data_IF_522116041540
#
_entry.id   IF_522116041540
#
_cell.length_a   1.000
_cell.length_b   1.000
_cell.length_c   1.000
_cell.angle_alpha   90.00
_cell.angle_beta   90.00
_cell.angle_gamma   90.00
#
_symmetry.space_group_name_H-M   'P 1'
#
loop_
_entity.id
_entity.type
_entity.pdbx_description
1 polymer ?
#
# COMPACT_ATOMS: atom_id res chain seq x y z
N UNK A 1 4.68 5.97 -13.58
CA UNK A 1 5.55 5.36 -12.49
C UNK A 1 4.62 6.62 -11.04
N UNK A 2 3.98 6.18 -10.95
CA UNK A 2 3.37 6.30 -9.10
C UNK A 2 4.72 7.14 -8.65
N UNK A 3 4.46 8.33 -7.57
CA UNK A 3 5.39 8.66 -6.90
C UNK A 3 4.84 8.69 -5.28
N UNK A 4 5.76 8.71 -5.36
CA UNK A 4 5.95 8.51 -3.46
C UNK A 4 6.31 9.43 -2.54
N UNK A 5 5.23 9.80 -1.65
CA UNK A 5 5.98 10.63 -0.04
C UNK A 5 6.07 9.71 0.69
N UNK A 6 7.25 9.48 1.09
CA UNK A 6 8.10 8.49 2.16
C UNK A 6 8.37 9.79 3.22
N UNK A 7 7.71 9.97 4.83
CA UNK A 7 8.17 10.35 5.86
C UNK A 7 8.92 9.24 7.06
N UNK A 8 9.76 9.72 7.67
CA UNK A 8 10.04 8.61 8.86
C UNK A 8 9.43 8.21 9.62
N UNK A 9 8.00 8.47 10.00
CA UNK A 9 6.68 7.49 10.32
C UNK A 9 6.61 6.50 9.38
N UNK A 10 6.04 7.01 8.76
CA UNK A 10 5.72 5.72 7.19
C UNK A 10 7.00 4.68 7.46
N UNK A 11 7.92 4.82 6.99
CA UNK A 11 9.43 3.95 7.52
C UNK A 11 9.47 3.20 8.36
N UNK A 12 9.24 4.26 9.47
CA UNK A 12 9.63 3.28 10.70
C UNK A 12 8.23 2.10 11.31
N UNK A 13 6.64 2.27 10.37
CA UNK A 13 5.80 1.53 9.83
C UNK A 13 6.72 0.38 9.08
N UNK A 14 6.61 -0.08 7.80
CA UNK A 14 7.27 -0.60 7.21
C UNK A 14 8.30 -1.79 7.23
N UNK A 15 9.49 -0.57 8.42
CA UNK A 15 10.19 -1.45 8.99
C UNK A 15 9.74 -2.61 9.87
N UNK A 16 8.59 -2.09 11.15
CA UNK A 16 8.11 -2.93 11.63
C UNK A 16 7.59 -4.44 11.37
N UNK A 17 7.31 -4.17 10.12
CA UNK A 17 6.50 -5.31 9.39
C UNK A 17 7.78 -6.23 8.88
N UNK A 18 8.70 -5.69 8.56
CA UNK A 18 9.61 -6.33 7.70
C UNK A 18 9.79 -5.67 6.37
N UNK A 19 9.32 -4.50 6.13
CA UNK A 19 9.45 -4.14 4.58
C UNK A 19 9.89 -3.12 4.15
N UNK A 20 10.29 -2.85 3.08
CA UNK A 20 11.52 -2.09 2.66
C UNK A 20 10.21 -0.92 1.92
N UNK A 21 10.55 0.28 1.72
CA UNK A 21 10.19 0.92 0.44
C UNK A 21 10.33 0.61 -0.82
N UNK A 22 11.20 -0.22 -1.24
CA UNK A 22 11.05 -0.58 -3.02
C UNK A 22 10.39 -1.93 -3.17
N UNK A 23 10.30 -2.99 -2.10
CA UNK A 23 9.26 -3.91 -2.09
C UNK A 23 8.35 -3.10 -2.24
N UNK A 24 7.56 -2.39 -1.53
CA UNK A 24 5.78 -1.85 -1.28
C UNK A 24 6.05 -0.98 -2.82
N UNK A 25 6.74 -0.31 -3.49
CA UNK A 25 7.04 0.48 -4.59
C UNK A 25 6.56 -0.55 -5.46
N UNK A 26 7.60 -1.74 -5.79
CA UNK A 26 7.41 -3.09 -6.66
C UNK A 26 5.94 -3.50 -6.61
N UNK A 27 5.60 -3.86 -5.28
CA UNK A 27 3.92 -4.22 -5.19
C UNK A 27 2.94 -3.39 -5.82
N UNK A 28 3.09 -2.15 -5.49
CA UNK A 28 2.21 -1.18 -6.03
C UNK A 28 2.10 -1.06 -7.74
N UNK A 29 3.08 -1.35 -8.22
CA UNK A 29 3.45 -1.93 -9.76
C UNK A 29 2.43 -2.63 -10.24
N UNK A 30 2.45 -4.21 -9.24
CA UNK A 30 1.51 -5.03 -9.76
C UNK A 30 -0.06 -5.11 -8.26
N UNK A 31 -0.25 -3.98 -8.32
CA UNK A 31 -1.27 -3.79 -7.71
C UNK A 31 -2.81 -3.89 -8.28
N UNK A 32 -3.66 -4.39 -7.03
CA UNK A 32 -5.11 -4.43 -7.20
C UNK A 32 -5.40 -3.72 -6.35
N UNK A 33 -6.60 -2.61 -6.14
CA UNK A 33 -7.20 -2.00 -5.87
C UNK A 33 -8.09 -2.82 -5.14
N UNK A 34 -8.58 -2.70 -4.05
CA UNK A 34 -9.85 -4.05 -3.16
C UNK A 34 -10.76 -3.20 -2.83
N UNK A 35 -10.56 -2.23 -1.73
CA UNK A 35 -11.84 -1.55 -1.17
C UNK A 35 -11.29 -0.04 -0.47
N UNK A 36 -12.12 0.65 -0.38
CA UNK A 36 -12.05 1.78 0.82
C UNK A 36 -11.77 1.72 1.75
N UNK A 37 -10.34 1.97 2.83
CA UNK A 37 -10.35 1.57 3.94
C UNK A 37 -10.77 2.88 4.84
N UNK A 38 -11.72 2.74 5.79
CA UNK A 38 -12.53 3.91 6.21
C UNK A 38 -11.61 4.28 7.58
N UNK A 39 -10.96 2.92 8.42
CA UNK A 39 -10.67 2.89 9.80
C UNK A 39 -8.72 2.71 9.52
N UNK A 40 -7.81 3.34 10.42
CA UNK A 40 -8.16 4.39 11.29
C UNK A 40 -7.61 5.93 10.84
N UNK A 41 -7.57 5.81 9.53
CA UNK A 41 -7.70 6.82 9.00
C UNK A 41 -7.85 6.46 7.16
N UNK A 42 -8.92 7.37 6.65
CA UNK A 42 -9.22 6.89 5.68
C UNK A 42 -8.47 7.03 4.94
N UNK A 43 -8.62 6.06 3.39
CA UNK A 43 -7.59 5.40 2.71
C UNK A 43 -8.13 4.67 1.23
N UNK A 44 -7.47 3.74 0.99
CA UNK A 44 -7.56 2.56 -0.08
C UNK A 44 -6.40 1.84 0.37
N UNK A 45 -7.78 0.27 0.77
CA UNK A 45 -6.88 -0.60 0.49
C UNK A 45 -6.35 -1.23 -0.78
N UNK A 46 -5.38 -1.49 -1.21
CA UNK A 46 -4.71 -2.27 -2.12
C UNK A 46 -4.23 -3.39 -2.20
N UNK A 47 -3.57 -4.72 -2.50
CA UNK A 47 -2.86 -5.57 -2.83
C UNK A 47 -2.31 -5.65 -4.12
N UNK A 48 -0.47 -5.99 -3.86
CA UNK A 48 0.53 -6.15 -4.68
C UNK A 48 1.00 -7.15 -4.62
N UNK A 49 1.72 -7.82 -5.22
CA UNK A 49 2.79 -8.70 -4.87
C UNK A 49 4.65 -8.58 -5.15
N UNK A 50 5.22 -9.09 -4.24
CA UNK A 50 6.52 -8.18 -4.07
C UNK A 50 7.07 -9.08 -4.90
N UNK A 51 8.72 -8.78 -4.94
CA UNK A 51 9.61 -9.24 -5.64
C UNK A 51 9.89 -10.57 -5.22
N UNK A 52 9.29 -11.23 -3.95
CA UNK A 52 9.87 -12.20 -3.36
C UNK A 52 8.28 -13.63 -3.65
N UNK A 53 7.60 -13.14 -4.50
CA UNK A 53 6.26 -13.40 -4.73
C UNK A 53 5.46 -13.31 -3.25
N UNK A 54 5.72 -13.20 -2.46
CA UNK A 54 4.76 -12.77 -1.24
C UNK A 54 3.82 -11.63 -1.73
N UNK A 55 2.53 -11.72 -1.16
CA UNK A 55 1.72 -10.79 -1.19
C UNK A 55 1.54 -9.11 -0.30
N UNK A 56 1.48 -8.43 -0.74
CA UNK A 56 1.93 -7.59 0.12
C UNK A 56 0.41 -6.48 0.44
N UNK A 57 -0.20 -6.32 1.60
CA UNK A 57 -1.42 -5.04 1.63
C UNK A 57 -0.51 -3.93 2.05
N UNK A 58 -1.28 -3.07 0.70
CA UNK A 58 -0.93 -1.42 1.15
C UNK A 58 -2.13 -0.48 1.24
N UNK A 59 -1.83 0.14 2.63
CA UNK A 59 -3.23 1.04 2.94
C UNK A 59 -2.33 2.20 2.56
N UNK A 60 -3.07 2.98 1.79
CA UNK A 60 -2.34 4.76 1.13
C UNK A 60 -4.00 5.35 0.85
N UNK A 61 -3.30 6.99 0.62
CA UNK A 61 -4.00 7.37 0.35
C UNK A 61 -3.27 8.90 -0.70
N UNK A 62 -3.87 9.47 -1.72
CA UNK A 62 -3.20 10.89 -1.90
C UNK A 62 -3.24 11.57 -0.95
N UNK A 63 -2.16 12.69 -1.53
CA UNK A 63 -0.87 13.28 -0.56
C UNK A 63 -2.16 14.36 -0.25
N UNK A 64 -2.44 14.90 1.03
CA UNK A 64 -3.50 15.90 1.18
C UNK A 64 -2.97 17.10 1.15
N UNK A 65 -1.81 17.37 1.12
CA UNK A 65 -0.83 18.46 1.59
C UNK A 65 0.51 18.85 0.23
N UNK A 66 -0.05 19.38 -0.38
CA UNK A 66 0.90 20.07 -1.50
C UNK A 66 0.54 19.34 -2.96
N UNK A 67 1.88 18.81 -3.94
CA UNK A 67 1.08 17.93 -4.76
C UNK A 67 -0.21 16.63 -4.67
N UNK A 68 -1.15 16.96 -5.06
CA UNK A 68 -2.36 16.13 -4.56
C UNK A 68 -2.25 14.78 -5.28
N UNK A 69 -1.64 14.98 -6.52
CA UNK A 69 -1.18 13.27 -7.36
C UNK A 69 -0.24 12.29 -6.30
N UNK A 70 0.19 12.94 -5.91
CA UNK A 70 1.64 12.05 -4.67
C UNK A 70 0.70 11.05 -3.98
N UNK A 71 1.13 9.47 -3.94
CA UNK A 71 0.84 8.49 -3.06
C UNK A 71 1.39 8.71 -1.94
N UNK A 72 0.82 8.46 -0.65
CA UNK A 72 1.16 8.89 0.71
C UNK A 72 0.75 7.15 1.00
N UNK A 73 1.84 6.16 1.67
CA UNK A 73 1.53 5.06 2.50
C UNK A 73 1.26 4.98 3.98
N UNK A 74 -0.28 4.72 4.14
CA UNK A 74 -0.09 5.11 5.37
C UNK A 74 0.57 3.75 6.22
N UNK A 75 0.34 2.75 5.80
CA UNK A 75 0.98 1.11 5.87
C UNK A 75 1.45 0.43 5.47
N UNK A 76 2.05 -0.86 5.43
CA UNK A 76 2.15 -1.98 4.28
C UNK A 76 2.39 -3.01 5.19
N UNK A 77 2.17 -4.33 4.81
CA UNK A 77 2.51 -5.08 5.34
C UNK A 77 2.40 -6.45 4.98
N UNK A 78 3.02 -7.87 4.66
CA UNK A 78 2.98 -8.93 4.02
C UNK A 78 2.02 -9.61 4.53
N UNK A 79 1.00 -10.40 3.60
CA UNK A 79 -0.01 -11.17 3.70
C UNK A 79 0.50 -12.41 3.83
N UNK A 80 -0.18 -13.28 4.69
CA UNK A 80 0.36 -14.87 4.92
C UNK A 80 -0.50 -15.64 3.63
N UNK A 81 -1.45 -14.94 3.40
CA UNK A 81 -2.10 -15.52 2.56
C UNK A 81 -2.66 -14.92 0.93
N UNK A 82 -2.96 -15.48 -0.31
CA UNK A 82 -3.46 -14.16 -1.17
C UNK A 82 -4.62 -13.41 -0.65
N UNK A 83 -4.53 -12.14 -1.24
CA UNK A 83 -5.96 -11.58 -0.53
C UNK A 83 -6.97 -11.68 -1.00
N UNK A 84 -8.32 -11.97 -0.39
CA UNK A 84 -9.96 -12.49 -0.77
C UNK A 84 -10.24 -11.98 -1.36
N UNK A 85 -10.16 -12.96 -2.66
CA UNK A 85 -10.86 -12.36 -4.02
C UNK A 85 -12.07 -11.32 -4.00
N UNK A 86 -11.58 -10.15 -4.17
CA UNK A 86 -12.39 -8.84 -4.42
C UNK A 86 -13.06 -9.42 -5.46
N UNK A 87 -14.57 -9.47 -5.27
CA UNK A 87 -15.80 -9.40 -6.13
C UNK A 87 -15.83 -8.45 -7.10
N UNK A 88 -15.57 -8.34 -8.04
CA UNK A 88 -15.63 -7.38 -9.05
C UNK A 88 -17.18 -7.19 -8.90
N UNK A 89 -17.15 -5.51 -8.17
CA UNK A 89 -18.40 -4.62 -8.27
C UNK A 89 -18.29 -4.27 -9.61
N UNK A 90 -18.96 -5.27 -10.77
CA UNK A 90 -19.45 -4.48 -11.82
C UNK A 90 -20.39 -3.33 -11.60
#
# INVERSE_FOLDING_TARGET
MAQFVWIDWNLAKLAMHHLSPDEVEFAWEHRTDADEWAEPEPGVESYGRAQNGRWVKIIWRYNGFGDGDLIFVITAYHMPHPPPRTGTKH
#
